data_IF_573573451579
#
_entry.id   IF_573573451579
#
_cell.length_a   1.000
_cell.length_b   1.000
_cell.length_c   1.000
_cell.angle_alpha   90.00
_cell.angle_beta   90.00
_cell.angle_gamma   90.00
#
_symmetry.space_group_name_H-M   'P 1'
#
loop_
_entity.id
_entity.type
_entity.pdbx_description
1 polymer ?
#
# COMPACT_ATOMS: atom_id res chain seq x y z
N UNK A 1 -8.32 20.13 0.31
CA UNK A 1 -7.88 19.29 1.75
C UNK A 1 -8.98 20.16 2.95
N UNK A 2 -9.74 19.45 3.34
CA UNK A 2 -10.56 20.20 4.81
C UNK A 2 -10.18 19.78 5.81
N UNK A 3 -9.17 19.04 6.05
CA UNK A 3 -8.25 18.24 7.19
C UNK A 3 -9.58 17.21 7.76
N UNK A 4 -10.53 16.85 6.47
CA UNK A 4 -11.51 15.83 6.89
C UNK A 4 -11.56 14.82 6.14
N UNK A 5 -10.84 13.58 6.85
CA UNK A 5 -10.48 12.33 6.47
C UNK A 5 -11.98 11.77 5.49
N UNK A 6 -12.72 11.80 6.70
CA UNK A 6 -14.14 10.65 6.03
C UNK A 6 -14.64 11.35 4.85
N UNK A 7 -14.23 12.90 4.53
CA UNK A 7 -14.74 13.51 3.24
C UNK A 7 -14.14 13.27 2.40
N UNK A 8 -12.76 12.91 2.62
CA UNK A 8 -11.66 12.19 1.79
C UNK A 8 -12.09 11.04 0.92
N UNK A 9 -12.21 10.35 2.01
CA UNK A 9 -12.26 8.56 2.14
C UNK A 9 -13.96 8.70 0.68
N UNK A 10 -14.95 9.08 1.50
CA UNK A 10 -16.03 9.13 0.67
C UNK A 10 -16.17 9.87 -0.70
N UNK A 11 -15.34 11.14 -0.94
CA UNK A 11 -15.21 11.28 -2.28
C UNK A 11 -14.37 10.65 -3.19
N UNK A 12 -13.74 9.64 -2.87
CA UNK A 12 -12.81 8.72 -3.27
C UNK A 12 -13.65 7.17 -3.78
N UNK A 13 -14.33 6.67 -2.91
CA UNK A 13 -15.60 5.96 -2.57
C UNK A 13 -16.75 6.13 -3.54
N UNK A 14 -17.28 6.93 -3.48
CA UNK A 14 -18.34 7.41 -4.26
C UNK A 14 -18.29 6.91 -6.03
N UNK A 15 -17.49 7.93 -6.45
CA UNK A 15 -17.00 7.71 -7.77
C UNK A 15 -16.90 6.45 -7.82
N UNK A 16 -15.93 5.83 -7.61
CA UNK A 16 -15.16 4.93 -8.06
C UNK A 16 -16.11 3.48 -7.87
N UNK A 17 -17.13 3.59 -7.03
CA UNK A 17 -18.75 2.88 -6.98
C UNK A 17 -19.64 2.61 -7.85
N UNK A 18 -19.73 3.94 -8.44
CA UNK A 18 -20.31 4.47 -9.36
C UNK A 18 -19.70 4.14 -10.88
N UNK A 19 -18.49 4.45 -10.82
CA UNK A 19 -18.04 3.49 -11.91
C UNK A 19 -17.82 2.30 -12.35
N UNK A 20 -17.27 1.78 -11.30
CA UNK A 20 -17.66 0.02 -11.33
C UNK A 20 -18.95 -0.42 -11.77
N UNK A 21 -19.64 0.22 -11.09
CA UNK A 21 -21.36 -0.49 -11.54
C UNK A 21 -21.92 -0.10 -12.85
N UNK A 22 -20.85 0.50 -13.79
CA UNK A 22 -21.57 0.45 -15.11
C UNK A 22 -20.75 -0.72 -15.91
N UNK A 23 -19.78 -1.22 -15.82
CA UNK A 23 -19.05 -2.00 -16.25
C UNK A 23 -19.70 -3.74 -16.06
N UNK A 24 -20.02 -4.25 -17.04
CA UNK A 24 -20.48 -5.25 -17.50
C UNK A 24 -19.91 -6.48 -17.11
N UNK A 25 -20.07 -7.00 -15.42
CA UNK A 25 -19.56 -7.67 -15.16
C UNK A 25 -20.53 -8.33 -13.82
N UNK A 26 -19.91 -9.64 -12.85
CA UNK A 26 -19.87 -9.91 -11.50
C UNK A 26 -18.74 -9.45 -10.47
N UNK A 27 -18.36 -8.76 -10.03
CA UNK A 27 -17.72 -7.93 -9.47
C UNK A 27 -17.80 -8.47 -7.79
N UNK A 28 -16.71 -8.84 -7.46
CA UNK A 28 -16.92 -9.12 -5.61
C UNK A 28 -15.26 -8.70 -5.10
N UNK A 29 -15.80 -7.82 -3.98
CA UNK A 29 -14.72 -7.10 -3.19
C UNK A 29 -14.06 -8.78 -2.61
N UNK A 30 -13.02 -8.59 -2.51
CA UNK A 30 -12.05 -10.12 -1.98
C UNK A 30 -11.33 -9.05 -1.29
N UNK A 31 -10.55 -8.12 -1.51
CA UNK A 31 -9.89 -7.02 -0.38
C UNK A 31 -10.20 -5.83 -0.15
N UNK A 32 -10.67 -5.46 0.74
CA UNK A 32 -11.01 -3.86 0.73
C UNK A 32 -11.31 -3.57 1.88
N UNK A 33 -11.83 -1.97 2.32
CA UNK A 33 -11.61 -1.43 3.47
C UNK A 33 -12.72 -1.72 4.33
N UNK A 34 -13.02 -2.11 5.57
CA UNK A 34 -14.13 -1.40 6.42
C UNK A 34 -15.02 -3.35 6.38
N UNK A 35 -16.21 -2.75 7.31
CA UNK A 35 -17.17 -4.29 7.45
C UNK A 35 -18.62 -3.69 6.31
N UNK A 36 -19.66 -4.30 6.58
CA UNK A 36 -20.60 -4.14 5.67
C UNK A 36 -21.29 -2.67 6.18
N UNK A 37 -21.07 -2.63 7.50
CA UNK A 37 -21.80 -1.19 8.06
C UNK A 37 -21.39 -0.16 8.77
N UNK A 38 -19.91 -0.39 7.59
CA UNK A 38 -18.93 0.94 8.25
C UNK A 38 -18.83 1.67 6.50
N UNK A 39 -20.34 2.77 6.51
CA UNK A 39 -19.60 3.54 5.76
C UNK A 39 -19.22 4.72 5.39
N UNK A 40 -18.15 5.08 4.33
CA UNK A 40 -18.73 4.91 3.21
C UNK A 40 -17.26 3.96 2.54
N UNK A 41 -17.09 3.10 2.98
CA UNK A 41 -15.98 1.98 2.16
C UNK A 41 -16.85 0.93 1.08
N UNK A 42 -15.81 0.54 0.14
CA UNK A 42 -16.05 -0.76 -0.87
C UNK A 42 -15.53 -2.21 0.19
N UNK A 43 -16.52 -2.58 0.71
CA UNK A 43 -16.47 -3.75 2.09
C UNK A 43 -16.27 -4.88 1.35
N UNK A 44 -15.60 -5.80 2.13
CA UNK A 44 -15.44 -7.06 1.70
C UNK A 44 -16.73 -7.76 1.53
N UNK A 45 -16.81 -8.71 0.06
CA UNK A 45 -18.33 -9.13 -0.19
C UNK A 45 -19.01 -8.34 -1.01
N UNK A 46 -18.80 -6.77 -1.15
CA UNK A 46 -19.48 -5.94 -1.83
C UNK A 46 -19.56 -6.72 -3.06
N UNK A 47 -20.78 -6.43 -4.04
CA UNK A 47 -21.35 -6.99 -5.51
C UNK A 47 -20.99 -5.76 -5.87
N UNK A 48 -20.29 -5.60 -7.54
CA UNK A 48 -20.16 -4.75 -7.96
C UNK A 48 -19.98 -4.99 -9.56
N UNK A 49 -20.67 -3.81 -10.66
CA UNK A 49 -20.51 -4.31 -12.18
C UNK A 49 -22.33 -4.02 -12.28
N UNK A 50 -22.78 -4.46 -13.50
CA UNK A 50 -23.83 -4.57 -13.85
C UNK A 50 -24.75 -6.01 -13.57
N UNK A 51 -23.87 -7.15 -12.79
CA UNK A 51 -24.20 -8.12 -12.21
C UNK A 51 -24.64 -9.25 -13.83
N UNK A 52 -24.68 -9.37 -14.36
CA UNK A 52 -24.98 -9.56 -15.55
C UNK A 52 -23.53 -10.27 -16.90
N UNK A 53 -22.52 -10.02 -16.13
CA UNK A 53 -21.14 -10.11 -16.70
C UNK A 53 -20.33 -11.72 -16.29
N UNK A 54 -19.00 -11.33 -16.97
CA UNK A 54 -18.22 -12.65 -16.63
C UNK A 54 -17.71 -12.25 -14.99
N UNK A 55 -17.21 -13.29 -13.74
CA UNK A 55 -16.85 -12.97 -12.28
C UNK A 55 -15.64 -12.81 -12.57
N UNK A 56 -15.26 -11.68 -11.47
CA UNK A 56 -13.86 -10.99 -11.08
C UNK A 56 -13.95 -11.24 -9.15
N UNK A 57 -12.94 -11.20 -9.22
CA UNK A 57 -12.45 -10.75 -7.54
C UNK A 57 -11.93 -9.22 -8.31
N UNK A 58 -12.26 -8.62 -7.16
CA UNK A 58 -11.84 -7.11 -6.69
C UNK A 58 -10.73 -7.20 -5.40
N UNK A 59 -9.76 -6.29 -5.75
CA UNK A 59 -9.14 -6.05 -4.56
C UNK A 59 -8.77 -4.23 -4.42
N UNK A 60 -9.14 -3.43 -3.42
CA UNK A 60 -9.42 -2.63 -3.97
C UNK A 60 -9.17 -1.70 -2.72
N UNK A 61 -8.06 -0.36 -2.91
CA UNK A 61 -8.23 0.85 -1.92
C UNK A 61 -8.74 1.80 -2.29
N UNK A 62 -9.50 2.68 -2.06
CA UNK A 62 -10.23 3.99 -2.65
C UNK A 62 -9.55 5.05 -2.73
N UNK A 63 -8.69 5.33 -1.70
CA UNK A 63 -7.52 6.27 -0.89
C UNK A 63 -7.08 5.86 -0.06
N UNK A 64 -5.46 5.33 -1.07
CA UNK A 64 -4.78 4.83 0.32
C UNK A 64 -3.61 6.16 0.42
N UNK A 65 -3.33 6.49 1.71
CA UNK A 65 -3.02 7.53 1.96
C UNK A 65 -3.97 8.76 1.96
N UNK A 66 -4.32 8.56 2.70
CA UNK A 66 -5.72 9.33 3.62
C UNK A 66 -5.18 10.36 4.15
N UNK A 67 -4.21 10.56 4.69
CA UNK A 67 -3.48 11.57 5.73
C UNK A 67 -2.82 12.33 4.50
N UNK A 68 -2.67 12.29 3.41
CA UNK A 68 -1.67 12.77 2.61
C UNK A 68 -3.02 13.77 1.98
N UNK A 69 -4.20 13.17 1.53
CA UNK A 69 -5.10 13.99 1.15
C UNK A 69 -5.79 14.78 1.81
N UNK A 70 -5.86 14.55 3.13
CA UNK A 70 -6.71 15.36 3.77
C UNK A 70 -5.87 17.16 4.68
N UNK A 71 -4.99 16.51 4.27
CA UNK A 71 -3.72 17.41 4.49
C UNK A 71 -3.50 18.20 3.29
N UNK A 72 -3.64 17.90 2.24
CA UNK A 72 -3.39 18.69 0.47
C UNK A 72 -2.08 18.75 0.70
N UNK A 73 -1.89 17.11 0.62
CA UNK A 73 -0.71 16.41 0.35
C UNK A 73 -0.22 16.07 -0.85
N UNK A 74 0.67 15.64 -1.99
CA UNK A 74 0.90 14.63 -2.53
C UNK A 74 1.07 13.46 -2.23
N UNK A 75 1.49 12.56 -3.26
CA UNK A 75 1.33 10.73 -3.18
C UNK A 75 -0.03 10.12 -2.60
N UNK A 76 -0.77 10.68 -2.82
CA UNK A 76 -2.46 10.01 -1.97
C UNK A 76 -2.60 8.84 -3.69
N UNK A 77 -2.95 7.47 -3.67
CA UNK A 77 -3.52 7.05 -4.88
C UNK A 77 -4.48 6.46 -4.52
N UNK A 78 -5.63 5.69 -5.95
CA UNK A 78 -6.27 4.92 -6.29
C UNK A 78 -5.90 3.95 -6.28
N UNK A 79 -6.32 2.69 -5.46
CA UNK A 79 -5.55 1.48 -5.88
C UNK A 79 -6.82 0.30 -6.30
N UNK A 80 -6.69 -0.57 -7.61
CA UNK A 80 -7.37 -1.47 -7.89
C UNK A 80 -6.74 -2.27 -8.79
N UNK A 81 -7.21 -4.03 -8.07
CA UNK A 81 -6.82 -4.83 -8.75
C UNK A 81 -8.23 -5.73 -9.23
N UNK A 82 -8.47 -6.33 -10.58
CA UNK A 82 -9.22 -6.77 -11.14
C UNK A 82 -8.75 -8.37 -11.49
N UNK A 83 -8.72 -9.37 -11.22
CA UNK A 83 -8.51 -11.01 -11.75
C UNK A 83 -9.68 -12.10 -11.91
N UNK A 84 -9.91 -12.62 -12.69
CA UNK A 84 -11.02 -14.09 -12.62
C UNK A 84 -11.20 -14.59 -11.08
N UNK A 85 -12.39 -14.65 -11.12
CA UNK A 85 -13.10 -15.18 -9.84
C UNK A 85 -12.18 -16.10 -9.21
N UNK A 86 -11.30 -16.55 -7.76
CA UNK A 86 -10.75 -17.31 -6.96
C UNK A 86 -9.38 -17.05 -7.26
N UNK A 87 -8.80 -16.24 -8.62
CA UNK A 87 -7.33 -15.78 -8.73
C UNK A 87 -6.94 -14.47 -8.00
N UNK A 88 -7.23 -13.97 -6.93
CA UNK A 88 -6.83 -13.47 -6.17
C UNK A 88 -6.51 -13.90 -4.40
N UNK A 89 -5.83 -13.73 -4.03
CA UNK A 89 -5.37 -14.43 -2.29
C UNK A 89 -6.53 -13.22 -1.67
N UNK A 90 -6.93 -13.96 -0.64
CA UNK A 90 -7.83 -13.61 0.45
C UNK A 90 -6.96 -13.47 1.66
N UNK A 91 -6.47 -12.39 1.67
CA UNK A 91 -5.21 -12.20 3.07
C UNK A 91 -6.26 -11.37 4.10
N UNK A 92 -5.71 -11.65 4.97
CA UNK A 92 -6.17 -10.96 6.27
C UNK A 92 -5.94 -9.78 6.45
N UNK A 93 -6.70 -8.50 6.62
CA UNK A 93 -6.22 -6.81 6.91
C UNK A 93 -5.32 -7.51 8.34
N UNK A 94 -3.84 -7.27 7.76
CA UNK A 94 -2.89 -7.34 8.98
C UNK A 94 -1.51 -6.77 8.12
N UNK A 95 -0.67 -6.08 9.30
CA UNK A 95 0.63 -5.64 8.82
C UNK A 95 1.43 -6.47 8.52
N UNK A 96 2.36 -6.41 7.82
CA UNK A 96 3.73 -7.42 7.40
C UNK A 96 4.88 -6.57 6.90
N UNK A 97 6.17 -7.43 7.45
CA UNK A 97 7.14 -6.39 7.38
C UNK A 97 7.40 -6.76 5.84
N UNK A 98 8.04 -5.28 5.28
CA UNK A 98 8.07 -5.21 3.84
C UNK A 98 9.03 -4.46 3.64
N UNK A 99 10.47 -5.44 2.66
CA UNK A 99 11.53 -4.21 2.38
C UNK A 99 11.41 -4.15 0.69
N UNK A 100 11.54 -3.37 0.16
CA UNK A 100 11.62 -2.99 -1.62
C UNK A 100 12.88 -2.10 -1.84
N UNK A 101 13.29 -2.58 -3.16
CA UNK A 101 14.67 -1.96 -3.70
C UNK A 101 14.39 -1.80 -5.40
N UNK A 102 15.09 -0.94 -6.03
CA UNK A 102 14.60 -1.00 -7.44
C UNK A 102 15.30 -2.38 -8.32
N UNK A 103 14.09 -2.25 -9.07
CA UNK A 103 14.21 -3.53 -10.03
C UNK A 103 15.37 -3.50 -11.13
N UNK A 104 16.44 -2.91 -11.17
CA UNK A 104 17.71 -2.60 -11.50
C UNK A 104 18.88 -3.59 -10.66
N UNK A 105 18.68 -4.12 -9.79
CA UNK A 105 19.69 -4.76 -8.94
C UNK A 105 19.06 -6.35 -9.00
N UNK A 106 20.22 -7.28 -8.02
CA UNK A 106 20.05 -8.72 -8.44
C UNK A 106 18.80 -9.20 -7.67
N UNK A 107 17.86 -9.98 -7.85
CA UNK A 107 16.86 -11.20 -8.07
C UNK A 107 17.54 -11.65 -6.40
N UNK A 108 16.69 -11.22 -5.15
CA UNK A 108 16.95 -12.29 -4.16
C UNK A 108 18.34 -11.67 -3.25
N UNK A 109 18.29 -10.45 -3.63
CA UNK A 109 20.07 -9.25 -2.81
C UNK A 109 19.75 -9.58 -1.66
N UNK A 110 18.07 -8.94 -0.97
CA UNK A 110 18.10 -9.06 0.41
C UNK A 110 16.72 -9.65 0.66
N UNK A 111 16.80 -10.11 2.22
CA UNK A 111 16.08 -11.02 2.41
C UNK A 111 15.70 -10.05 3.82
N UNK A 112 14.10 -10.52 4.27
CA UNK A 112 13.75 -9.78 5.59
C UNK A 112 14.02 -10.41 6.76
N UNK A 113 14.89 -11.45 6.69
CA UNK A 113 15.35 -12.73 7.89
C UNK A 113 17.29 -12.29 8.10
N UNK A 114 17.67 -11.36 6.74
CA UNK A 114 18.94 -11.02 7.13
C UNK A 114 18.72 -9.67 8.64
N UNK A 115 18.37 -9.16 8.55
CA UNK A 115 18.15 -7.94 9.55
C UNK A 115 18.57 -6.83 8.33
N UNK A 116 18.54 -5.56 9.35
CA UNK A 116 18.80 -3.96 8.72
C UNK A 116 19.92 -3.71 8.43
N UNK A 117 20.85 -4.19 9.32
CA UNK A 117 22.80 -4.05 9.08
C UNK A 117 22.99 -5.09 8.26
N UNK A 118 22.77 -6.19 7.73
CA UNK A 118 23.41 -7.23 6.31
C UNK A 118 22.47 -6.93 5.13
N UNK A 119 21.20 -6.56 4.99
CA UNK A 119 20.76 -6.15 4.10
C UNK A 119 21.30 -4.37 3.30
N UNK A 120 21.68 -3.86 4.18
CA UNK A 120 22.32 -2.26 3.81
C UNK A 120 23.49 -2.65 3.19
N UNK A 121 24.65 -3.32 3.90
CA UNK A 121 25.47 -3.25 3.63
C UNK A 121 25.67 -4.01 1.79
N UNK A 122 25.07 -5.51 1.95
CA UNK A 122 24.63 -5.58 0.60
C UNK A 122 24.30 -5.37 -0.09
N UNK A 123 23.29 -4.03 -0.01
CA UNK A 123 22.43 -3.50 -1.20
C UNK A 123 23.52 -2.55 -1.39
N UNK A 124 24.64 -1.41 -0.38
CA UNK A 124 25.71 -0.56 -0.50
C UNK A 124 26.80 -1.59 -1.66
N UNK A 125 27.10 -2.73 -1.72
CA UNK A 125 27.98 -3.61 -2.54
C UNK A 125 27.45 -3.59 -3.82
N UNK A 126 26.46 -3.51 -4.24
CA UNK A 126 25.58 -3.75 -5.10
C UNK A 126 25.59 -2.72 -5.85
N UNK A 127 25.72 -1.83 -5.48
CA UNK A 127 25.53 -0.68 -5.79
C UNK A 127 26.74 0.48 -5.76
N UNK A 128 28.04 -0.48 -5.61
CA UNK A 128 29.02 -0.07 -5.56
C UNK A 128 29.23 1.43 -4.85
N UNK A 129 28.20 2.00 -3.63
CA UNK A 129 28.31 2.71 -2.61
C UNK A 129 28.83 2.28 -1.38
N UNK A 130 29.25 3.37 -0.59
CA UNK A 130 29.35 3.78 1.01
C UNK A 130 28.20 3.80 1.50
N UNK A 131 28.02 2.94 2.50
CA UNK A 131 26.10 2.74 3.24
C UNK A 131 25.85 3.92 3.41
N UNK A 132 27.22 5.16 4.08
CA UNK A 132 26.41 6.42 3.94
C UNK A 132 25.67 7.30 3.10
N UNK A 133 25.77 6.79 1.68
CA UNK A 133 25.72 7.48 0.80
C UNK A 133 24.02 6.76 0.02
N UNK A 134 23.63 5.67 0.92
CA UNK A 134 22.23 4.98 0.58
C UNK A 134 21.30 5.88 1.31
N UNK A 135 19.67 5.88 0.60
CA UNK A 135 18.88 6.62 1.32
C UNK A 135 18.21 5.44 1.46
N UNK A 136 17.13 5.24 2.65
CA UNK A 136 15.91 4.46 3.08
C UNK A 136 14.47 5.19 3.05
N UNK A 137 13.79 4.48 2.39
CA UNK A 137 12.49 5.66 3.14
C UNK A 137 11.53 4.82 4.21
N UNK A 138 11.11 5.38 5.21
CA UNK A 138 11.07 4.49 6.39
C UNK A 138 9.37 5.23 6.57
N UNK A 139 8.38 4.33 6.64
CA UNK A 139 7.14 5.38 7.48
C UNK A 139 7.21 5.34 8.99
N UNK A 140 6.92 6.53 9.50
CA UNK A 140 6.99 6.98 10.93
C UNK A 140 6.20 6.42 11.72
N UNK A 141 6.32 5.24 12.31
CA UNK A 141 5.50 4.44 12.93
C UNK A 141 6.12 4.16 14.33
N UNK A 142 6.00 4.17 16.02
CA UNK A 142 6.28 3.62 16.89
C UNK A 142 7.40 2.31 16.34
N UNK A 143 6.20 1.46 15.95
CA UNK A 143 6.88 -0.24 15.53
C UNK A 143 8.00 -0.17 14.70
N UNK A 144 8.48 0.68 13.85
CA UNK A 144 9.69 0.94 13.13
C UNK A 144 11.17 1.64 13.80
N UNK A 145 11.09 2.18 15.07
CA UNK A 145 12.33 2.72 15.98
C UNK A 145 12.99 2.00 16.21
N UNK A 146 13.19 0.60 16.14
CA UNK A 146 14.50 -0.37 15.79
C UNK A 146 14.98 -0.46 14.61
N UNK A 147 14.43 -0.31 13.89
CA UNK A 147 14.74 0.17 12.14
C UNK A 147 15.63 1.04 12.08
N UNK A 148 15.06 2.41 12.39
CA UNK A 148 15.56 3.91 12.44
C UNK A 148 16.37 3.47 13.60
N UNK A 149 16.91 2.98 14.11
CA UNK A 149 17.98 2.81 15.53
C UNK A 149 19.67 2.87 14.78
N UNK A 150 18.96 1.63 13.61
CA UNK A 150 20.11 0.71 13.23
C UNK A 150 20.27 1.45 11.86
N UNK A 151 19.58 2.28 10.52
CA UNK A 151 20.13 2.83 9.59
C UNK A 151 20.83 4.20 10.28
N UNK A 152 20.07 4.68 11.82
CA UNK A 152 21.02 5.93 11.92
C UNK A 152 22.17 5.54 12.40
N UNK A 153 22.69 4.65 13.18
CA UNK A 153 23.96 3.88 13.72
C UNK A 153 25.04 4.14 12.21
N UNK A 154 24.35 3.59 10.98
CA UNK A 154 24.86 2.96 9.88
C UNK A 154 25.17 4.20 9.19
N UNK A 155 24.80 5.75 9.11
CA UNK A 155 24.55 6.71 9.04
C UNK A 155 23.78 6.38 7.41
N UNK A 156 23.14 5.72 7.13
CA UNK A 156 21.95 5.81 6.33
C UNK A 156 21.21 6.83 6.27
N UNK A 157 21.17 7.96 5.16
CA UNK A 157 19.87 9.41 5.14
C UNK A 157 18.76 8.40 5.12
N UNK A 158 18.01 8.37 5.86
CA UNK A 158 16.42 8.36 6.39
C UNK A 158 15.53 9.64 5.54
N UNK A 159 14.52 8.92 4.93
CA UNK A 159 13.17 10.07 4.51
C UNK A 159 12.02 9.31 4.75
N UNK A 160 11.41 9.95 6.10
CA UNK A 160 10.25 9.81 6.56
C UNK A 160 9.21 9.99 5.56
N UNK A 161 8.03 9.02 5.81
CA UNK A 161 6.72 9.41 5.26
C UNK A 161 5.80 9.41 6.46
N UNK A 162 4.87 9.91 6.66
CA UNK A 162 3.66 9.48 7.43
C UNK A 162 2.82 9.05 7.59
N UNK A 163 2.31 8.42 6.06
CA UNK A 163 0.98 7.73 5.51
C UNK A 163 1.60 6.62 4.31
N UNK A 164 0.66 5.91 3.66
CA UNK A 164 1.08 5.25 2.34
C UNK A 164 1.99 3.87 2.96
N UNK A 165 1.36 2.97 2.08
CA UNK A 165 2.48 1.82 2.23
C UNK A 165 2.32 0.72 1.21
N UNK A 166 1.19 1.34 0.30
CA UNK A 166 1.89 0.74 -1.31
C UNK A 166 2.73 1.26 -1.84
#
# INVERSE_FOLDING_TARGET
GKKDKIAADKGAVDPMRRELNKINMEGTVVIGEGEMDEAPMLYIGEKLGTLNGPKFDIAVDPLEGTKFTANNQPNAFSVLAIANKGDLLSAPDTYMEKIAIGAKLPKNLLDLDYGVEKNIKLLADAKNKKVSELNACVLKRPRHDHIVKELTKMKVKINYITDGDI
#
